data_IF_887793967852
#
_entry.id   IF_887793967852
#
_cell.length_a   1.000
_cell.length_b   1.000
_cell.length_c   1.000
_cell.angle_alpha   90.00
_cell.angle_beta   90.00
_cell.angle_gamma   90.00
#
_symmetry.space_group_name_H-M   'P 1'
#
loop_
_entity.id
_entity.type
_entity.pdbx_description
1 polymer ?
#
# COMPACT_ATOMS: atom_id res chain seq x y z
N UNK A 1 6.44 10.16 -8.81
CA UNK A 1 5.94 8.55 -7.80
C UNK A 1 7.17 8.14 -6.74
N UNK A 2 6.94 8.78 -5.53
CA UNK A 2 8.34 7.91 -4.53
C UNK A 2 7.45 6.18 -3.88
N UNK A 3 8.33 5.76 -4.28
CA UNK A 3 8.27 3.95 -3.87
C UNK A 3 7.70 3.47 -2.31
N UNK A 4 6.86 4.85 -1.42
CA UNK A 4 7.11 4.47 -0.27
C UNK A 4 5.53 5.06 0.12
N UNK A 5 4.70 4.66 0.24
CA UNK A 5 3.34 5.68 1.37
C UNK A 5 3.58 4.62 2.66
N UNK A 6 4.24 5.55 3.20
CA UNK A 6 4.03 5.25 4.68
C UNK A 6 2.46 5.52 5.08
N UNK A 7 2.22 3.86 5.59
CA UNK A 7 0.55 4.02 5.76
C UNK A 7 0.79 4.38 7.33
N UNK A 8 -0.05 5.91 7.39
CA UNK A 8 0.23 5.56 8.95
C UNK A 8 -1.54 5.79 9.31
N UNK A 9 -1.72 5.09 10.15
CA UNK A 9 -3.57 5.74 10.93
C UNK A 9 -3.41 6.31 11.71
N UNK A 10 -3.60 7.71 11.99
CA UNK A 10 -4.10 7.84 13.58
C UNK A 10 -5.31 7.45 14.03
N UNK A 11 -5.01 7.08 15.57
CA UNK A 11 -6.16 6.79 15.91
C UNK A 11 -7.24 5.67 15.95
N UNK A 12 -6.41 4.69 15.29
CA UNK A 12 -6.69 3.31 14.74
C UNK A 12 -7.92 3.29 13.85
N UNK A 13 -7.93 4.55 12.55
CA UNK A 13 -8.52 4.44 11.59
C UNK A 13 -7.43 3.26 10.56
N UNK A 14 -8.56 3.05 9.45
CA UNK A 14 -8.21 2.24 8.75
C UNK A 14 -7.25 2.77 8.21
N UNK A 15 -5.84 2.27 7.21
CA UNK A 15 -4.56 2.92 6.41
C UNK A 15 -4.52 1.61 5.61
N UNK A 16 -4.74 2.07 4.06
CA UNK A 16 -4.35 1.15 2.93
C UNK A 16 -3.36 2.06 1.86
N UNK A 17 -2.97 1.27 0.91
CA UNK A 17 -1.65 1.37 0.15
C UNK A 17 -2.30 2.28 -1.50
N UNK A 18 -2.34 3.17 -1.44
CA UNK A 18 -2.80 4.17 -3.01
C UNK A 18 -2.51 2.81 -3.64
N UNK A 19 -3.02 1.91 -5.00
CA UNK A 19 -2.63 1.35 -6.39
C UNK A 19 -3.02 2.31 -7.41
N UNK A 20 -2.04 2.58 -7.98
CA UNK A 20 -2.03 3.44 -9.55
C UNK A 20 -3.03 2.61 -10.71
N UNK A 21 -2.95 1.29 -10.52
CA UNK A 21 -4.02 0.86 -11.47
C UNK A 21 -5.31 0.78 -10.77
N UNK A 22 -5.58 1.01 -9.25
CA UNK A 22 -7.17 1.51 -9.25
C UNK A 22 -7.49 2.55 -9.15
N UNK A 23 -8.41 3.11 -10.36
CA UNK A 23 -8.66 4.07 -10.57
C UNK A 23 -10.11 4.42 -11.09
N UNK A 24 -11.08 4.40 -9.77
CA UNK A 24 -12.44 4.51 -9.66
C UNK A 24 -13.27 5.43 -10.78
N UNK A 25 -12.85 6.83 -10.99
CA UNK A 25 -13.15 7.58 -11.70
C UNK A 25 -13.33 7.63 -13.24
N UNK A 26 -11.97 6.75 -13.50
CA UNK A 26 -11.90 6.48 -14.87
C UNK A 26 -12.66 5.06 -15.25
N UNK A 27 -13.09 4.37 -14.76
CA UNK A 27 -14.08 3.41 -14.86
C UNK A 27 -15.33 3.64 -13.98
N UNK A 28 -15.94 4.96 -13.99
CA UNK A 28 -16.66 5.17 -13.32
C UNK A 28 -18.32 4.38 -13.94
N UNK A 29 -18.68 3.94 -15.19
CA UNK A 29 -19.69 2.99 -15.43
C UNK A 29 -19.85 1.87 -14.85
N UNK A 30 -18.49 1.14 -14.85
CA UNK A 30 -18.39 -0.43 -14.19
C UNK A 30 -18.69 -0.39 -12.30
N UNK A 31 -18.36 0.73 -12.04
CA UNK A 31 -17.52 0.77 -10.56
C UNK A 31 -19.67 1.24 -10.05
N UNK A 32 -19.95 2.19 -10.74
CA UNK A 32 -21.84 2.21 -10.43
C UNK A 32 -22.52 1.54 -10.53
N UNK A 33 -21.88 -0.08 -10.87
CA UNK A 33 -23.07 -0.97 -10.60
C UNK A 33 -22.71 -2.01 -8.97
N UNK A 34 -21.68 -0.99 -8.68
CA UNK A 34 -21.41 -1.87 -7.21
C UNK A 34 -21.70 -0.73 -6.09
N UNK A 35 -21.33 0.54 -6.66
CA UNK A 35 -21.49 1.59 -6.00
C UNK A 35 -22.30 2.93 -6.14
N UNK A 36 -24.04 2.34 -6.02
CA UNK A 36 -25.21 3.43 -6.59
C UNK A 36 -24.53 4.86 -5.94
N UNK A 37 -25.17 5.86 -6.75
CA UNK A 37 -25.28 7.38 -6.57
C UNK A 37 -25.66 7.68 -4.91
N UNK A 38 -26.77 6.90 -4.29
CA UNK A 38 -27.26 7.19 -3.11
C UNK A 38 -25.96 7.17 -1.94
N UNK A 39 -25.17 6.30 -1.96
CA UNK A 39 -23.68 6.20 -1.72
C UNK A 39 -22.54 7.37 -1.78
N UNK A 40 -23.08 8.21 -2.68
CA UNK A 40 -22.24 9.28 -3.06
C UNK A 40 -21.37 9.56 -4.33
N UNK A 41 -21.09 10.69 -4.76
CA UNK A 41 -19.75 10.32 -6.45
C UNK A 41 -19.01 9.03 -5.91
N UNK A 42 -18.18 8.88 -7.23
CA UNK A 42 -17.46 7.78 -7.32
C UNK A 42 -15.94 8.18 -6.92
N UNK A 43 -15.47 8.91 -6.51
CA UNK A 43 -14.31 9.97 -6.12
C UNK A 43 -14.14 9.71 -4.51
N UNK A 44 -15.27 9.18 -3.60
CA UNK A 44 -15.38 8.49 -2.56
C UNK A 44 -15.04 7.04 -2.64
N UNK A 45 -14.61 6.44 -3.45
CA UNK A 45 -13.97 4.86 -3.83
C UNK A 45 -12.69 5.47 -4.02
N UNK A 46 -11.78 5.31 -2.89
CA UNK A 46 -10.09 5.79 -2.75
C UNK A 46 -9.67 4.32 -4.12
N UNK A 47 -8.55 4.97 -4.51
CA UNK A 47 -7.36 3.71 -5.04
C UNK A 47 -7.14 3.51 -4.77
N UNK A 48 -7.44 2.43 -3.79
CA UNK A 48 -6.67 1.58 -2.59
C UNK A 48 -7.13 -0.04 -3.09
N UNK A 49 -6.92 -0.95 -2.48
CA UNK A 49 -7.07 -2.49 -2.68
C UNK A 49 -6.46 -3.08 -1.55
N UNK A 50 -6.46 -4.49 -1.23
CA UNK A 50 -7.14 -5.52 -0.09
C UNK A 50 -5.90 -5.61 0.29
N UNK A 51 -4.54 -5.08 0.30
CA UNK A 51 -3.19 -5.62 0.89
C UNK A 51 -2.18 -4.60 -0.11
N UNK A 52 -1.41 -3.60 0.55
CA UNK A 52 -0.84 -3.69 1.98
C UNK A 52 -2.53 -2.82 3.00
N UNK A 53 -2.96 -3.44 4.18
CA UNK A 53 -4.22 -2.70 5.06
C UNK A 53 -3.47 -2.54 6.24
N UNK A 54 -3.60 -1.63 6.78
CA UNK A 54 -3.80 -1.96 8.19
C UNK A 54 -5.42 -1.14 8.95
N UNK A 55 -5.69 -1.95 9.35
CA UNK A 55 -7.15 -2.17 9.88
C UNK A 55 -7.54 -2.91 11.26
N UNK A 56 -8.54 -2.50 11.73
CA UNK A 56 -8.86 -3.02 13.20
C UNK A 56 -9.82 -4.29 12.72
N UNK A 57 -9.39 -5.31 13.90
CA UNK A 57 -10.22 -6.26 13.33
C UNK A 57 -12.17 -6.13 12.89
N UNK A 58 -12.16 -5.16 13.61
CA UNK A 58 -14.12 -5.25 14.08
C UNK A 58 -14.24 -4.16 12.89
N UNK A 59 -13.49 -3.69 12.31
CA UNK A 59 -13.69 -2.66 11.25
C UNK A 59 -13.92 -3.85 10.02
N UNK A 60 -12.52 -4.81 10.04
CA UNK A 60 -12.23 -5.88 9.14
C UNK A 60 -13.71 -6.65 9.03
N UNK A 61 -14.13 -6.97 10.26
CA UNK A 61 -15.32 -8.15 10.31
C UNK A 61 -16.65 -7.50 9.85
N UNK A 62 -16.97 -6.14 9.54
CA UNK A 62 -17.85 -5.23 9.07
C UNK A 62 -17.91 -5.20 7.55
N UNK A 63 -16.02 -4.96 6.81
CA UNK A 63 -16.36 -4.87 5.33
C UNK A 63 -16.07 -5.70 4.90
N UNK A 64 -15.72 -7.30 5.61
CA UNK A 64 -15.22 -8.29 5.00
C UNK A 64 -16.67 -8.72 4.09
N UNK A 65 -18.03 -9.54 4.94
CA UNK A 65 -19.07 -10.22 3.88
C UNK A 65 -19.42 -8.93 3.27
N UNK A 66 -19.37 -7.48 2.85
CA UNK A 66 -19.40 -6.82 1.69
C UNK A 66 -18.59 -6.79 0.47
N UNK A 67 -17.35 -6.90 0.67
CA UNK A 67 -16.47 -7.39 0.33
C UNK A 67 -16.20 -8.59 -0.40
N UNK A 68 -16.22 -9.63 0.03
CA UNK A 68 -16.50 -10.91 -0.64
C UNK A 68 -18.23 -10.58 -1.50
N UNK A 69 -19.62 -10.12 -0.83
CA UNK A 69 -20.62 -9.73 -2.24
C UNK A 69 -20.07 -9.32 -2.93
N UNK A 70 -19.60 -8.11 -3.35
CA UNK A 70 -18.79 -7.38 -4.18
C UNK A 70 -17.74 -8.01 -5.38
N UNK A 71 -17.43 -8.84 -4.71
CA UNK A 71 -16.46 -9.75 -5.41
C UNK A 71 -16.42 -10.71 -6.36
N UNK A 72 -17.65 -11.46 -5.21
CA UNK A 72 -18.70 -12.41 -6.63
C UNK A 72 -19.48 -11.44 -7.36
N UNK A 73 -20.45 -11.01 -7.36
CA UNK A 73 -21.17 -10.36 -7.92
C UNK A 73 -20.08 -9.37 -9.16
N UNK A 74 -19.25 -9.10 -9.15
CA UNK A 74 -17.73 -8.40 -10.37
C UNK A 74 -17.53 -9.59 -10.85
N UNK A 75 -16.95 -10.85 -10.31
CA UNK A 75 -16.86 -11.37 -11.00
C UNK A 75 -17.84 -12.26 -11.94
N UNK A 76 -19.03 -12.43 -11.49
CA UNK A 76 -20.50 -13.10 -12.40
C UNK A 76 -20.86 -12.14 -13.60
N UNK A 77 -20.25 -10.81 -13.17
CA UNK A 77 -20.32 -9.76 -14.06
C UNK A 77 -19.61 -9.98 -15.35
N UNK A 78 -19.44 -10.48 -16.82
CA UNK A 78 -18.78 -10.52 -17.68
C UNK A 78 -17.96 -9.26 -18.38
N UNK A 79 -18.60 -8.20 -18.13
CA UNK A 79 -18.05 -7.10 -18.80
C UNK A 79 -16.81 -6.19 -17.34
N UNK A 80 -16.90 -6.53 -16.09
CA UNK A 80 -16.14 -6.39 -15.29
C UNK A 80 -15.59 -7.32 -14.96
N UNK A 81 -15.22 -8.46 -14.81
CA UNK A 81 -14.66 -9.18 -15.00
C UNK A 81 -13.40 -9.45 -15.58
N UNK A 82 -13.89 -9.25 -17.07
CA UNK A 82 -13.00 -8.88 -18.39
C UNK A 82 -12.45 -7.63 -18.22
N UNK A 83 -12.40 -6.50 -17.73
CA UNK A 83 -12.28 -4.88 -17.43
C UNK A 83 -11.02 -4.82 -15.91
N UNK A 84 -11.60 -5.62 -15.21
CA UNK A 84 -10.85 -5.19 -13.98
C UNK A 84 -9.84 -6.67 -13.70
N UNK A 85 -10.14 -8.38 -14.07
CA UNK A 85 -9.07 -9.12 -14.11
C UNK A 85 -8.65 -9.59 -13.00
N UNK A 86 -7.42 -9.77 -12.78
CA UNK A 86 -6.35 -9.76 -11.98
C UNK A 86 -6.49 -8.99 -10.59
N UNK A 87 -6.97 -7.79 -11.09
CA UNK A 87 -7.00 -6.46 -10.08
C UNK A 87 -8.63 -6.54 -9.37
N UNK A 88 -9.53 -7.19 -9.98
CA UNK A 88 -11.08 -7.49 -9.39
C UNK A 88 -11.24 -6.93 -7.86
N UNK A 89 -10.48 -7.87 -7.25
CA UNK A 89 -10.47 -8.34 -5.37
C UNK A 89 -10.39 -6.65 -5.06
N UNK A 90 -9.40 -6.22 -5.56
CA UNK A 90 -9.08 -4.90 -4.64
C UNK A 90 -9.88 -3.68 -5.51
N UNK A 91 -10.44 -3.47 -6.35
CA UNK A 91 -11.71 -2.88 -6.48
C UNK A 91 -13.32 -3.09 -6.17
N UNK A 92 -12.93 -4.17 -5.47
CA UNK A 92 -14.30 -4.66 -4.69
C UNK A 92 -13.82 -4.30 -3.09
N UNK A 93 -12.94 -4.72 -2.54
CA UNK A 93 -12.01 -3.86 -1.61
C UNK A 93 -12.38 -2.73 -1.49
N UNK A 94 -11.78 -1.54 -2.41
CA UNK A 94 -12.51 -0.43 -2.60
C UNK A 94 -13.58 0.15 -2.63
N UNK A 95 -14.41 -0.48 -3.05
CA UNK A 95 -16.29 -0.07 -3.23
C UNK A 95 -16.49 -0.61 -1.71
N UNK A 96 -16.37 -1.81 -1.56
CA UNK A 96 -17.02 -2.47 0.05
C UNK A 96 -16.14 -1.00 0.96
N UNK A 97 -14.89 -0.79 1.11
CA UNK A 97 -14.28 0.31 2.27
C UNK A 97 -15.15 1.71 1.91
N UNK A 98 -15.25 2.18 0.42
CA UNK A 98 -16.29 3.11 0.79
C UNK A 98 -17.74 3.28 1.04
N UNK A 99 -18.14 2.19 0.76
CA UNK A 99 -19.51 1.83 1.49
C UNK A 99 -19.71 1.75 3.18
N UNK A 100 -18.40 1.14 3.93
CA UNK A 100 -18.41 1.25 5.15
C UNK A 100 -17.85 2.24 5.89
N UNK A 101 -16.48 3.19 5.52
CA UNK A 101 -15.85 3.65 6.26
C UNK A 101 -15.23 5.02 5.39
N UNK A 102 -15.73 6.57 5.88
CA UNK A 102 -14.25 7.17 4.96
C UNK A 102 -12.55 6.98 5.74
N UNK A 103 -12.09 7.72 4.32
CA UNK A 103 -10.58 7.51 4.31
C UNK A 103 -10.10 9.03 4.96
N UNK A 104 -9.09 9.07 5.38
CA UNK A 104 -8.31 9.72 5.65
C UNK A 104 -6.80 9.62 5.33
N UNK A 105 -6.23 10.66 4.96
CA UNK A 105 -4.70 10.95 3.99
C UNK A 105 -3.76 11.84 4.98
N UNK A 106 -4.28 12.57 6.63
CA UNK A 106 -3.09 12.41 7.33
C UNK A 106 -1.90 11.82 7.75
N UNK A 107 -0.97 11.95 8.48
CA UNK A 107 -0.16 11.37 8.56
C UNK A 107 0.78 11.14 9.83
N UNK A 108 -0.07 12.38 10.28
CA UNK A 108 0.11 12.73 11.89
C UNK A 108 1.82 12.53 12.73
N UNK A 109 1.36 11.62 13.98
CA UNK A 109 2.75 10.78 14.67
C UNK A 109 2.59 8.87 14.65
N UNK A 110 3.50 8.80 13.47
CA UNK A 110 2.63 7.32 13.30
C UNK A 110 4.28 6.19 13.14
N UNK A 111 3.81 4.80 13.04
CA UNK A 111 4.97 4.16 13.44
C UNK A 111 4.84 2.63 12.57
N UNK A 112 4.21 3.28 11.54
CA UNK A 112 4.15 1.56 10.58
C UNK A 112 4.78 1.79 9.30
N UNK A 113 5.73 1.51 8.77
CA UNK A 113 6.47 1.85 7.69
C UNK A 113 6.32 0.29 6.86
N UNK A 114 5.54 0.76 5.68
CA UNK A 114 5.15 -0.19 4.97
C UNK A 114 5.87 -0.18 3.46
N UNK A 115 6.80 -1.39 3.44
CA UNK A 115 8.39 -1.36 2.06
C UNK A 115 7.04 -2.95 1.41
N UNK A 116 6.71 -1.97 0.14
CA UNK A 116 6.33 -2.75 -1.47
C UNK A 116 7.38 -2.63 -2.52
N UNK A 117 8.69 -2.22 -2.27
CA UNK A 117 8.88 -1.91 -3.82
C UNK A 117 10.59 -1.56 -3.55
N UNK A 118 11.45 -2.14 -4.35
CA UNK A 118 12.84 -1.50 -4.44
C UNK A 118 13.31 0.30 -4.12
N UNK A 119 14.04 0.63 -3.69
CA UNK A 119 14.09 1.71 -3.34
C UNK A 119 15.58 2.18 -3.49
N UNK A 120 15.22 2.69 -5.04
CA UNK A 120 16.09 2.85 -5.59
C UNK A 120 16.12 4.31 -6.03
N UNK A 121 17.61 4.97 -5.59
CA UNK A 121 17.68 6.26 -5.85
C UNK A 121 19.36 6.31 -6.69
N UNK A 122 19.29 8.00 -7.19
CA UNK A 122 20.19 8.36 -7.73
C UNK A 122 21.12 8.87 -6.51
N UNK A 123 22.40 9.20 -6.87
CA UNK A 123 23.31 10.10 -5.75
C UNK A 123 22.71 11.56 -5.38
N UNK A 124 21.96 12.22 -6.37
CA UNK A 124 21.13 13.47 -6.73
C UNK A 124 19.59 12.98 -5.53
N UNK A 125 19.33 11.74 -4.51
CA UNK A 125 17.99 11.49 -3.86
C UNK A 125 16.60 11.93 -5.21
N UNK A 126 16.98 11.32 -6.29
CA UNK A 126 16.15 11.28 -7.24
C UNK A 126 15.56 10.06 -7.36
N UNK A 127 14.54 9.24 -7.70
CA UNK A 127 13.87 8.35 -7.76
C UNK A 127 14.19 7.53 -9.10
N UNK A 128 14.64 6.25 -9.22
CA UNK A 128 15.36 5.81 -10.44
C UNK A 128 14.13 4.36 -10.95
N UNK A 129 13.05 4.53 -11.30
CA UNK A 129 11.89 3.72 -11.84
C UNK A 129 12.37 3.08 -12.81
N UNK A 130 11.91 1.43 -12.66
CA UNK A 130 12.19 0.18 -13.20
C UNK A 130 13.83 0.00 -13.19
N UNK A 131 14.69 0.71 -13.07
CA UNK A 131 16.37 0.39 -12.58
C UNK A 131 16.41 0.50 -11.60
N UNK A 132 17.72 -0.39 -11.37
CA UNK A 132 18.96 -0.37 -9.98
C UNK A 132 19.40 1.32 -9.91
N UNK A 133 18.84 1.73 -9.06
CA UNK A 133 19.48 3.15 -8.53
C UNK A 133 21.17 2.92 -8.43
N UNK A 134 21.82 3.95 -7.95
CA UNK A 134 23.24 4.28 -7.62
C UNK A 134 23.26 3.59 -6.08
N UNK A 135 22.48 4.24 -5.57
CA UNK A 135 21.80 3.63 -4.13
C UNK A 135 20.28 2.77 -4.09
N UNK A 136 20.52 1.88 -3.07
CA UNK A 136 19.68 0.91 -3.34
C UNK A 136 19.17 0.29 -2.07
N UNK A 137 17.62 0.23 -1.28
CA UNK A 137 17.52 -0.70 -0.48
C UNK A 137 16.45 -1.43 -1.24
N UNK A 138 16.43 -3.10 -1.42
CA UNK A 138 15.61 -4.14 -1.67
C UNK A 138 15.88 -4.97 -0.93
N UNK A 139 14.63 -5.44 -0.38
CA UNK A 139 14.26 -6.76 0.73
C UNK A 139 15.08 -7.90 -0.27
N UNK A 140 14.53 -8.27 -1.68
CA UNK A 140 15.03 -8.67 -2.76
C UNK A 140 16.64 -9.18 -2.89
N UNK A 141 16.59 -8.39 -2.40
CA UNK A 141 18.43 -8.46 -2.47
C UNK A 141 19.10 -9.50 -1.16
N UNK A 142 18.30 -9.98 0.02
CA UNK A 142 18.22 -10.45 1.01
C UNK A 142 17.85 -11.42 0.74
N UNK A 143 17.27 -12.22 -0.51
CA UNK A 143 16.30 -13.61 -0.45
C UNK A 143 16.94 -14.49 0.58
N UNK A 144 18.69 -14.99 0.64
CA UNK A 144 19.04 -15.41 0.99
C UNK A 144 19.50 -15.65 2.61
N UNK A 145 19.11 -14.78 3.25
CA UNK A 145 19.43 -14.48 4.55
C UNK A 145 19.10 -12.85 4.98
N UNK A 146 18.94 -12.32 6.41
CA UNK A 146 19.09 -10.93 6.68
C UNK A 146 19.51 -10.20 6.31
N UNK A 147 19.17 -8.72 5.94
CA UNK A 147 20.15 -7.90 5.67
C UNK A 147 21.06 -7.47 6.42
N UNK A 148 22.33 -7.14 5.82
CA UNK A 148 23.63 -6.74 6.23
C UNK A 148 23.85 -5.97 7.51
N UNK A 149 24.19 -5.88 8.79
CA UNK A 149 24.54 -4.72 9.74
C UNK A 149 25.28 -3.65 9.02
N UNK A 150 25.32 -2.62 9.61
CA UNK A 150 25.29 -0.96 8.88
C UNK A 150 25.06 -0.94 7.69
N UNK A 151 23.98 -0.70 7.07
CA UNK A 151 23.74 -0.57 5.84
C UNK A 151 23.40 0.75 5.60
N UNK A 152 24.87 1.21 4.15
CA UNK A 152 24.94 2.70 3.92
C UNK A 152 23.45 3.56 4.01
N UNK A 153 23.13 5.00 4.81
CA UNK A 153 22.30 5.86 4.36
C UNK A 153 22.01 6.08 3.29
N UNK A 154 21.15 6.78 2.86
CA UNK A 154 20.16 6.98 1.65
C UNK A 154 21.07 8.59 1.48
N UNK A 155 21.05 9.01 0.14
CA UNK A 155 21.84 9.98 -0.46
C UNK A 155 20.59 11.30 0.07
N UNK A 156 21.12 12.88 0.31
CA UNK A 156 20.55 13.76 0.20
C UNK A 156 19.44 14.04 -0.48
N UNK A 157 18.73 14.49 -0.30
CA UNK A 157 17.28 14.54 -1.53
C UNK A 157 16.26 13.29 -1.18
N UNK A 158 16.36 12.28 -0.33
CA UNK A 158 15.68 11.07 -0.93
C UNK A 158 14.43 11.21 0.52
N UNK A 159 13.45 10.86 0.53
CA UNK A 159 12.23 11.16 1.60
C UNK A 159 12.62 10.97 2.94
N UNK A 160 12.47 11.93 4.13
CA UNK A 160 12.36 11.35 5.36
C UNK A 160 12.11 9.65 6.01
N UNK A 161 10.86 9.20 5.19
CA UNK A 161 10.27 7.71 5.30
C UNK A 161 11.70 6.46 4.90
N UNK A 162 12.25 6.89 3.99
CA UNK A 162 13.25 6.14 3.52
C UNK A 162 14.35 6.27 4.61
N UNK A 163 14.87 7.64 4.86
CA UNK A 163 16.09 7.39 5.48
C UNK A 163 15.48 6.67 7.05
N UNK A 164 14.78 6.59 7.44
CA UNK A 164 14.05 6.94 8.74
C UNK A 164 13.28 4.90 8.56
N UNK A 165 13.24 4.29 7.73
CA UNK A 165 13.24 2.75 7.27
C UNK A 165 14.63 2.45 7.95
N UNK A 166 15.51 3.10 7.18
CA UNK A 166 17.01 2.29 6.95
C UNK A 166 17.33 2.77 8.29
N UNK A 167 16.93 3.80 9.03
CA UNK A 167 18.34 4.01 10.32
C UNK A 167 17.26 2.67 11.20
N UNK A 168 15.93 2.75 11.27
CA UNK A 168 14.86 1.78 12.12
C UNK A 168 15.88 0.19 11.66
N UNK A 169 16.20 -0.20 10.88
CA UNK A 169 16.61 -1.12 10.59
C UNK A 169 18.38 -1.31 10.88
N UNK A 170 18.88 -0.57 10.44
CA UNK A 170 19.97 0.01 10.76
C UNK A 170 19.95 -0.94 12.76
N UNK A 171 19.51 0.23 13.41
CA UNK A 171 18.98 -0.34 14.66
C UNK A 171 18.84 -1.35 14.79
N UNK A 172 17.72 -2.23 14.55
CA UNK A 172 17.30 -3.74 14.88
C UNK A 172 18.28 -4.40 14.49
N UNK A 173 19.13 -4.74 13.53
CA UNK A 173 20.00 -5.61 12.81
C UNK A 173 21.63 -5.11 13.90
N UNK A 174 21.81 -4.10 14.64
CA UNK A 174 22.55 -4.02 15.53
C UNK A 174 22.25 -4.41 17.23
N UNK A 175 21.27 -4.60 17.48
CA UNK A 175 20.85 -4.92 18.91
C UNK A 175 20.08 -6.34 18.84
N UNK A 176 19.52 -6.93 17.62
CA UNK A 176 19.20 -7.98 17.59
C UNK A 176 20.03 -9.26 18.03
N UNK A 177 20.12 -10.20 18.95
CA UNK A 177 21.24 -10.91 18.97
C UNK A 177 20.96 -12.59 17.64
N UNK A 178 22.45 -12.78 17.31
CA UNK A 178 22.27 -13.75 16.46
C UNK A 178 21.77 -13.34 14.99
N UNK A 179 21.53 -11.76 15.08
CA UNK A 179 21.33 -11.37 13.44
C UNK A 179 21.90 -11.97 11.91
N UNK A 180 23.18 -12.84 12.49
CA UNK A 180 23.61 -13.19 11.23
C UNK A 180 23.96 -14.30 10.97
N UNK A 181 23.02 -15.46 11.58
CA UNK A 181 22.59 -16.89 11.70
C UNK A 181 21.33 -17.40 11.71
N UNK A 182 20.80 -16.31 11.19
CA UNK A 182 19.57 -17.25 10.82
C UNK A 182 19.23 -17.24 9.28
#
# INVERSE_FOLDING_TARGET
MPCQHIMASPLGLPAAFPFFCIKPEQNEKIVRKFYPEEYGPVKNVDPIGNSPVIIKKDLLEKIAPTWMNVSMKMKDDPETDKSFGWVLEMYAYAVASALHAPWDLDIGKKFIIHYTYGCDYNMKGELTYGKIGEWRFDKRSFLRGPPPKNLPMPPPGVPESVVTLVKMVNEATANIPNWETE
#
